data_IF_917562119895
#
_entry.id   IF_917562119895
#
_cell.length_a   1.000
_cell.length_b   1.000
_cell.length_c   1.000
_cell.angle_alpha   90.00
_cell.angle_beta   90.00
_cell.angle_gamma   90.00
#
_symmetry.space_group_name_H-M   'P 1'
#
loop_
_entity.id
_entity.type
_entity.pdbx_description
1 polymer ?
#
# COMPACT_ATOMS: atom_id res chain seq x y z
N UNK A 1 -35.12 4.92 9.28
CA UNK A 1 -34.27 3.82 9.76
C UNK A 1 -32.59 3.52 9.06
N UNK A 2 -31.96 3.97 9.97
CA UNK A 2 -30.68 3.75 10.21
C UNK A 2 -30.15 2.30 9.58
N UNK A 3 -30.04 2.30 8.42
CA UNK A 3 -29.26 0.51 7.81
C UNK A 3 -27.92 0.59 8.64
N UNK A 4 -28.10 -0.15 9.77
CA UNK A 4 -26.34 -0.08 10.54
C UNK A 4 -25.86 -1.30 9.15
N UNK A 5 -24.58 -0.43 8.49
CA UNK A 5 -23.76 -0.79 7.69
C UNK A 5 -23.72 -2.27 8.29
N UNK A 6 -23.92 -3.40 8.15
CA UNK A 6 -23.16 -4.79 8.26
C UNK A 6 -21.62 -4.34 8.02
N UNK A 7 -20.78 -4.26 9.04
CA UNK A 7 -19.79 -4.55 9.57
C UNK A 7 -19.40 -6.32 9.07
N UNK A 8 -19.50 -6.28 7.88
CA UNK A 8 -18.63 -7.46 7.21
C UNK A 8 -17.01 -7.31 7.26
N UNK A 9 -16.65 -8.00 8.32
CA UNK A 9 -15.62 -8.23 9.07
C UNK A 9 -14.66 -8.77 8.04
N UNK A 10 -14.01 -7.85 6.59
CA UNK A 10 -13.42 -7.77 5.83
C UNK A 10 -12.16 -8.52 5.68
N UNK A 11 -12.14 -9.87 6.97
CA UNK A 11 -10.14 -10.11 6.81
C UNK A 11 -9.84 -11.04 5.72
N UNK A 12 -10.58 -11.38 4.61
CA UNK A 12 -10.04 -12.24 3.67
C UNK A 12 -10.18 -11.42 2.40
N UNK A 13 -9.66 -11.35 1.61
CA UNK A 13 -9.63 -10.94 -0.05
C UNK A 13 -11.38 -11.21 -0.35
N UNK A 14 -12.20 -10.29 -1.19
CA UNK A 14 -13.63 -10.93 -1.60
C UNK A 14 -13.18 -11.83 -2.89
N UNK A 15 -14.47 -13.04 -2.99
CA UNK A 15 -13.96 -13.91 -3.93
C UNK A 15 -13.84 -13.44 -5.56
N UNK A 16 -14.59 -12.05 -5.59
CA UNK A 16 -14.33 -11.59 -6.80
C UNK A 16 -13.48 -10.34 -6.94
N UNK A 17 -12.36 -10.57 -5.86
CA UNK A 17 -10.91 -9.61 -5.92
C UNK A 17 -10.24 -9.46 -7.31
N UNK A 18 -10.31 -10.22 -8.20
CA UNK A 18 -9.82 -10.21 -9.03
C UNK A 18 -9.82 -8.99 -10.34
N UNK A 19 -11.25 -9.28 -10.19
CA UNK A 19 -12.56 -7.47 -10.86
C UNK A 19 -11.46 -6.58 -10.42
N UNK A 20 -11.27 -6.04 -9.24
CA UNK A 20 -10.61 -5.08 -9.02
C UNK A 20 -8.92 -4.68 -9.24
N UNK A 21 -8.49 -4.94 -10.49
CA UNK A 21 -7.07 -4.95 -11.04
C UNK A 21 -7.67 -4.82 -12.59
N UNK A 22 -8.67 -4.65 -12.97
CA UNK A 22 -9.15 -4.69 -14.81
C UNK A 22 -9.08 -2.93 -14.65
N UNK A 23 -9.05 -2.08 -15.53
CA UNK A 23 -8.98 -0.99 -15.72
C UNK A 23 -10.60 -0.52 -15.72
N UNK A 24 -11.61 -1.61 -16.10
CA UNK A 24 -12.84 -1.21 -15.85
C UNK A 24 -13.38 -1.09 -14.38
N UNK A 25 -12.38 -1.53 -13.67
CA UNK A 25 -13.35 -1.32 -11.67
C UNK A 25 -13.07 0.09 -11.26
N UNK A 26 -12.01 1.10 -12.26
CA UNK A 26 -12.37 2.26 -12.08
C UNK A 26 -13.51 2.99 -12.81
N UNK A 27 -13.69 2.70 -13.51
CA UNK A 27 -14.07 3.19 -14.96
C UNK A 27 -15.52 4.40 -14.06
N UNK A 28 -16.46 2.93 -13.29
CA UNK A 28 -17.51 3.65 -12.11
C UNK A 28 -17.26 4.73 -11.68
N UNK A 29 -16.08 4.95 -10.67
CA UNK A 29 -15.53 5.90 -10.12
C UNK A 29 -15.36 6.95 -10.56
N UNK A 30 -14.77 6.89 -11.53
CA UNK A 30 -13.97 7.94 -12.57
C UNK A 30 -14.62 8.85 -13.33
N UNK A 31 -15.92 7.94 -13.86
CA UNK A 31 -17.23 9.10 -14.55
C UNK A 31 -18.07 9.11 -13.31
N UNK A 32 -18.14 9.34 -12.35
CA UNK A 32 -19.05 10.07 -10.91
C UNK A 32 -17.75 10.88 -10.40
N UNK A 33 -16.91 10.50 -10.25
CA UNK A 33 -16.02 11.58 -9.49
C UNK A 33 -14.37 11.87 -10.34
N UNK A 34 -14.45 12.41 -10.84
CA UNK A 34 -13.13 12.63 -12.09
C UNK A 34 -12.13 13.33 -11.19
N UNK A 35 -12.47 14.96 -10.78
CA UNK A 35 -11.82 14.93 -9.70
C UNK A 35 -11.14 14.33 -8.53
N UNK A 36 -11.83 13.12 -7.90
CA UNK A 36 -11.64 12.59 -6.58
C UNK A 36 -10.66 11.34 -6.78
N UNK A 37 -10.94 11.04 -8.59
CA UNK A 37 -10.01 9.98 -9.39
C UNK A 37 -8.72 10.33 -9.77
N UNK A 38 -8.43 11.68 -9.94
CA UNK A 38 -7.20 12.34 -9.98
C UNK A 38 -6.55 12.31 -8.59
N UNK A 39 -7.13 12.89 -7.68
CA UNK A 39 -7.04 12.76 -5.87
C UNK A 39 -6.56 11.85 -5.55
N UNK A 40 -7.48 10.75 -5.58
CA UNK A 40 -7.19 9.05 -4.81
C UNK A 40 -5.99 8.05 -5.83
N UNK A 41 -5.39 8.49 -7.25
CA UNK A 41 -4.47 8.03 -8.01
C UNK A 41 -3.01 8.75 -7.50
N UNK A 42 -3.29 9.75 -7.22
CA UNK A 42 -1.88 10.95 -6.23
C UNK A 42 -2.35 10.20 -4.89
N UNK A 43 -3.10 10.34 -4.24
CA UNK A 43 -2.93 9.18 -2.41
C UNK A 43 -2.41 8.15 -2.68
N UNK A 44 -2.79 7.34 -3.93
CA UNK A 44 -2.66 5.73 -3.89
C UNK A 44 -0.90 6.08 -4.37
N UNK A 45 -0.54 6.61 -5.17
CA UNK A 45 0.56 6.86 -5.63
C UNK A 45 2.02 7.27 -4.35
N UNK A 46 1.24 8.28 -3.35
CA UNK A 46 2.27 8.70 -2.53
C UNK A 46 2.14 7.67 -1.59
N UNK A 47 0.84 6.92 -1.08
CA UNK A 47 1.13 5.78 -0.11
C UNK A 47 1.40 4.89 0.06
N UNK A 48 2.20 4.49 -1.54
CA UNK A 48 2.46 3.13 -2.16
C UNK A 48 4.03 3.61 -1.82
N UNK A 49 4.76 4.66 -2.37
CA UNK A 49 5.75 5.06 -2.41
C UNK A 49 6.55 5.70 -1.31
N UNK A 50 5.90 6.34 -0.61
CA UNK A 50 6.38 7.06 1.09
C UNK A 50 7.12 5.99 1.57
N UNK A 51 6.88 4.76 1.84
CA UNK A 51 7.71 3.88 2.86
C UNK A 51 9.06 3.91 2.64
N UNK A 52 9.03 3.68 1.06
CA UNK A 52 10.34 3.24 0.39
C UNK A 52 11.26 4.26 0.39
N UNK A 53 10.82 5.68 0.07
CA UNK A 53 11.26 6.90 0.14
C UNK A 53 12.02 7.45 1.09
N UNK A 54 11.04 7.07 2.57
CA UNK A 54 11.60 7.31 3.61
C UNK A 54 12.33 6.52 4.13
N UNK A 55 12.66 5.21 3.65
CA UNK A 55 13.51 4.31 4.42
C UNK A 55 15.20 4.82 3.37
N UNK A 56 15.09 5.34 2.64
CA UNK A 56 16.33 5.68 1.41
C UNK A 56 16.79 7.05 2.01
N UNK A 57 16.19 8.12 2.55
CA UNK A 57 16.21 9.20 3.17
C UNK A 57 16.58 8.89 4.97
N UNK A 58 16.19 8.18 5.33
CA UNK A 58 16.70 7.78 6.84
C UNK A 58 18.10 6.66 6.85
N UNK A 59 18.37 5.39 5.51
CA UNK A 59 19.64 5.19 5.37
C UNK A 59 20.43 6.05 5.01
N UNK A 60 20.48 6.88 4.12
CA UNK A 60 21.21 8.26 3.96
C UNK A 60 21.37 9.35 4.86
N UNK A 61 21.18 9.44 6.00
CA UNK A 61 21.47 10.22 6.97
C UNK A 61 22.06 9.31 7.57
N UNK A 62 21.65 8.21 7.91
CA UNK A 62 22.51 7.16 9.17
C UNK A 62 23.74 6.88 9.12
N UNK A 63 24.23 6.43 7.54
CA UNK A 63 24.98 5.92 7.13
C UNK A 63 26.30 6.46 6.75
N UNK A 64 27.32 6.27 6.62
CA UNK A 64 28.28 7.45 5.64
C UNK A 64 28.68 6.99 4.20
N UNK A 65 28.29 5.72 4.06
CA UNK A 65 28.19 5.12 2.39
C UNK A 65 26.90 4.29 2.18
N UNK A 66 26.18 4.16 1.43
CA UNK A 66 25.27 3.63 0.82
C UNK A 66 25.24 2.10 0.37
N UNK A 67 25.21 1.29 0.88
CA UNK A 67 25.86 -0.07 -0.07
C UNK A 67 24.25 -0.69 -0.90
N UNK A 68 24.36 -1.81 -0.99
CA UNK A 68 23.75 -2.97 -2.36
C UNK A 68 22.43 -3.41 -1.22
N UNK A 69 22.38 -3.46 0.11
CA UNK A 69 21.46 -3.89 0.59
C UNK A 69 20.34 -3.15 1.15
N UNK A 70 20.60 -1.72 0.38
CA UNK A 70 19.23 -0.58 0.45
C UNK A 70 18.37 -1.41 -0.73
N UNK A 71 18.80 -2.12 -1.68
CA UNK A 71 17.73 -2.20 -2.50
C UNK A 71 16.78 -3.50 -1.91
N UNK A 72 17.18 -4.23 -0.52
CA UNK A 72 15.90 -4.84 0.16
C UNK A 72 15.05 -3.98 0.79
N UNK A 73 15.58 -2.91 1.58
CA UNK A 73 14.77 -1.99 1.72
C UNK A 73 13.81 -1.33 0.96
N UNK A 74 13.98 -0.96 -0.08
CA UNK A 74 13.13 -0.28 -0.93
C UNK A 74 12.35 -1.50 -1.51
N UNK A 75 12.56 -2.27 -1.45
CA UNK A 75 11.55 -3.34 -2.16
C UNK A 75 11.02 -3.38 -0.65
N UNK A 76 10.93 -3.71 0.50
CA UNK A 76 10.12 -3.54 1.65
C UNK A 76 9.39 -2.30 2.09
N UNK A 77 10.01 -1.31 1.67
CA UNK A 77 9.21 -0.27 1.77
C UNK A 77 7.84 -0.59 0.78
N UNK A 78 8.16 -0.41 -0.09
CA UNK A 78 7.35 -0.79 -1.73
C UNK A 78 6.02 -1.72 -1.50
N UNK A 79 6.67 -3.12 -0.27
CA UNK A 79 5.95 -3.97 -0.24
C UNK A 79 4.75 -3.64 1.19
N UNK A 80 5.24 -2.73 2.00
CA UNK A 80 5.10 -2.18 2.51
C UNK A 80 4.00 -1.21 2.45
N UNK A 81 4.06 -0.33 1.94
CA UNK A 81 3.02 0.51 0.52
C UNK A 81 2.13 -0.39 0.21
N UNK A 82 1.98 -0.99 -0.39
CA UNK A 82 0.97 -2.01 -0.66
C UNK A 82 0.08 -2.14 0.27
N UNK A 83 0.71 -3.09 1.38
CA UNK A 83 -0.51 -2.70 2.68
C UNK A 83 -1.28 -1.76 3.17
N UNK A 84 -0.69 -0.62 3.26
CA UNK A 84 -1.26 1.34 3.28
C UNK A 84 -2.27 1.23 2.14
N UNK A 85 -1.60 1.63 0.58
CA UNK A 85 -2.88 1.14 -0.46
C UNK A 85 -3.53 0.54 -0.59
N UNK A 86 -3.73 -0.60 0.00
CA UNK A 86 -5.29 -1.70 0.09
C UNK A 86 -6.32 -0.65 1.45
N UNK A 87 -5.63 0.24 2.23
CA UNK A 87 -6.86 1.10 2.95
C UNK A 87 -7.28 2.05 2.29
N UNK A 88 -6.85 2.73 1.35
CA UNK A 88 -6.79 3.76 -0.06
C UNK A 88 -7.92 3.11 -0.94
N UNK A 89 -7.94 1.84 -0.86
CA UNK A 89 -8.97 0.92 -2.01
C UNK A 89 -10.03 1.13 -1.42
N UNK A 90 -10.06 1.18 0.08
CA UNK A 90 -11.31 1.25 0.43
C UNK A 90 -12.82 2.09 -0.25
N UNK A 91 -12.00 3.67 -0.80
CA UNK A 91 -12.91 4.52 -0.97
C UNK A 91 -13.40 4.09 -2.45
N UNK A 92 -12.87 3.46 -3.01
CA UNK A 92 -13.36 2.82 -4.27
C UNK A 92 -14.03 1.26 -4.30
N UNK A 93 -14.19 0.88 -2.69
CA UNK A 93 -14.68 -0.46 -2.22
C UNK A 93 -14.04 -1.76 -3.10
N UNK A 94 -12.74 -1.20 -3.08
CA UNK A 94 -11.85 -2.45 -4.11
C UNK A 94 -11.15 -3.06 -3.31
N UNK A 95 -11.58 -3.01 -1.64
CA UNK A 95 -10.65 -3.16 -0.39
C UNK A 95 -10.55 -5.04 -0.30
N UNK A 96 -9.30 -5.53 -0.34
CA UNK A 96 -8.83 -6.99 -0.26
C UNK A 96 -8.63 -7.41 0.95
N UNK A 97 -9.04 -6.92 2.09
CA UNK A 97 -9.10 -7.50 3.52
C UNK A 97 -7.84 -7.25 4.11
N UNK A 98 -8.47 -7.51 5.44
CA UNK A 98 -7.34 -7.15 6.79
C UNK A 98 -5.80 -8.00 6.87
N UNK A 99 -5.99 -9.05 6.18
CA UNK A 99 -5.38 -10.09 5.62
C UNK A 99 -4.01 -9.10 4.73
N UNK A 100 -3.99 -8.94 3.74
CA UNK A 100 -3.73 -8.33 2.74
C UNK A 100 -2.74 -7.25 3.65
N UNK A 101 -3.01 -6.31 3.96
CA UNK A 101 -2.25 -5.29 4.89
C UNK A 101 -1.52 -5.92 5.82
N UNK A 102 -2.16 -6.56 6.91
CA UNK A 102 -1.29 -7.10 8.25
C UNK A 102 0.16 -7.78 7.42
N UNK A 103 -0.01 -8.87 6.18
CA UNK A 103 0.71 -9.47 5.47
C UNK A 103 2.10 -8.95 4.82
N UNK A 104 1.76 -7.59 4.62
CA UNK A 104 2.24 -6.61 3.60
C UNK A 104 3.23 -6.01 5.12
N UNK A 105 2.64 -5.50 5.79
CA UNK A 105 3.11 -4.85 6.64
C UNK A 105 4.51 -5.38 7.68
N UNK A 106 3.89 -6.23 7.86
CA UNK A 106 5.22 -7.79 8.69
C UNK A 106 6.04 -7.86 7.30
N UNK A 107 5.70 -8.15 5.94
CA UNK A 107 6.97 -8.60 5.45
C UNK A 107 7.57 -7.60 5.10
N UNK A 108 7.32 -6.65 4.42
CA UNK A 108 8.09 -5.36 3.88
C UNK A 108 8.55 -4.48 5.11
N UNK A 109 8.33 -4.84 6.45
CA UNK A 109 8.86 -4.20 7.54
C UNK A 109 9.81 -4.70 7.99
N UNK A 110 9.91 -6.42 8.04
CA UNK A 110 11.10 -7.36 8.32
C UNK A 110 12.29 -7.01 6.87
N UNK A 111 11.97 -6.90 5.48
CA UNK A 111 12.57 -6.90 4.50
C UNK A 111 13.61 -5.32 5.01
N UNK A 112 12.60 -4.12 5.02
CA UNK A 112 13.19 -2.87 5.73
C UNK A 112 14.29 -3.08 7.05
N UNK A 113 13.70 -3.94 8.14
CA UNK A 113 14.60 -3.94 8.95
C UNK A 113 15.80 -4.58 8.64
N UNK A 114 15.90 -5.93 8.05
CA UNK A 114 16.58 -6.88 7.72
C UNK A 114 17.78 -6.21 6.82
N UNK A 115 17.10 -5.35 5.91
CA UNK A 115 18.33 -3.94 5.29
C UNK A 115 19.14 -3.26 5.64
N UNK A 116 18.33 -2.47 6.73
CA UNK A 116 19.13 -1.49 7.80
C UNK A 116 19.94 -1.83 8.68
N UNK A 117 20.05 -3.79 8.92
CA UNK A 117 21.07 -3.90 9.58
C UNK A 117 22.51 -4.57 8.89
N UNK A 118 21.82 -4.72 7.49
CA UNK A 118 22.86 -4.93 6.75
C UNK A 118 23.56 -3.71 6.12
N UNK A 119 22.68 -2.53 5.72
CA UNK A 119 23.63 -0.97 5.77
C UNK A 119 24.31 -0.65 6.59
N UNK A 120 24.31 -1.23 7.63
CA UNK A 120 25.27 -1.05 8.65
C UNK A 120 26.91 -1.52 8.29
#
# INVERSE_FOLDING_TARGET
MSKKRKETFNWKPPENYKDFFYASSDEAFKAEHPIGYVFLVILGLVVLFLPAILFVIVVGITYESVNHWVILGLTGGFVFGIGLFNYVAIIIKQYLGHWVSIVSFLIGGALMFVSWLLCR
#
